data_IF_553790836655
#
_entry.id   IF_553790836655
#
_cell.length_a   1.000
_cell.length_b   1.000
_cell.length_c   1.000
_cell.angle_alpha   90.00
_cell.angle_beta   90.00
_cell.angle_gamma   90.00
#
_symmetry.space_group_name_H-M   'P 1'
#
loop_
_entity.id
_entity.type
_entity.pdbx_description
1 polymer ?
#
# COMPACT_ATOMS: atom_id res chain seq x y z
N UNK A 1 52.70 -2.10 -41.05
CA UNK A 1 51.74 -2.01 -39.65
C UNK A 1 51.11 -1.35 -39.93
N UNK A 2 49.89 -2.17 -39.72
CA UNK A 2 48.56 -1.67 -39.55
C UNK A 2 48.03 -3.01 -38.29
N UNK A 3 47.47 -2.47 -37.69
CA UNK A 3 47.14 -3.11 -36.39
C UNK A 3 45.62 -2.97 -36.45
N UNK A 4 44.73 -3.60 -36.89
CA UNK A 4 42.89 -3.60 -36.50
C UNK A 4 43.08 -4.06 -34.94
N UNK A 5 42.63 -3.41 -34.00
CA UNK A 5 42.07 -3.56 -32.56
C UNK A 5 40.62 -3.90 -32.84
N UNK A 6 40.84 -5.23 -32.66
CA UNK A 6 39.27 -5.98 -32.31
C UNK A 6 38.97 -5.24 -30.70
N UNK A 7 37.82 -5.24 -31.14
CA UNK A 7 37.03 -4.61 -29.93
C UNK A 7 36.87 -5.84 -28.88
N UNK A 8 36.47 -5.89 -27.76
CA UNK A 8 36.16 -7.14 -27.06
C UNK A 8 34.96 -7.56 -26.64
N UNK A 9 34.20 -9.03 -27.65
CA UNK A 9 32.73 -9.35 -27.40
C UNK A 9 32.00 -9.16 -26.42
N UNK A 10 32.63 -9.35 -25.26
CA UNK A 10 31.62 -9.21 -24.03
C UNK A 10 30.98 -8.26 -24.00
N UNK A 11 31.31 -6.63 -24.42
CA UNK A 11 30.62 -5.74 -24.17
C UNK A 11 29.09 -5.43 -24.87
N UNK A 12 29.50 -6.76 -25.92
CA UNK A 12 27.86 -6.35 -26.96
C UNK A 12 26.92 -7.60 -26.49
N UNK A 13 27.18 -8.40 -25.93
CA UNK A 13 26.47 -9.51 -25.18
C UNK A 13 25.94 -8.73 -23.52
N UNK A 14 26.38 -7.96 -22.63
CA UNK A 14 26.10 -7.76 -22.25
C UNK A 14 24.58 -6.12 -22.04
N UNK A 15 25.33 -5.42 -23.14
CA UNK A 15 24.39 -4.61 -23.62
C UNK A 15 23.00 -5.67 -24.41
N UNK A 16 22.96 -6.09 -24.89
CA UNK A 16 22.22 -7.08 -25.43
C UNK A 16 21.16 -7.53 -24.88
N UNK A 17 21.58 -8.18 -23.41
CA UNK A 17 21.08 -8.86 -22.07
C UNK A 17 20.17 -7.18 -21.56
N UNK A 18 20.65 -6.43 -21.27
CA UNK A 18 20.38 -5.05 -20.12
C UNK A 18 19.08 -4.75 -21.12
N UNK A 19 19.24 -4.42 -22.49
CA UNK A 19 18.42 -4.15 -23.67
C UNK A 19 17.00 -4.70 -23.67
N UNK A 20 17.26 -6.43 -23.54
CA UNK A 20 16.09 -6.78 -23.73
C UNK A 20 15.17 -7.24 -22.43
N UNK A 21 15.83 -7.02 -21.04
CA UNK A 21 15.32 -7.22 -19.95
C UNK A 21 14.93 -5.60 -19.75
N UNK A 22 15.49 -4.67 -20.46
CA UNK A 22 14.41 -3.36 -20.15
C UNK A 22 12.72 -3.54 -21.14
N UNK A 23 13.29 -4.09 -22.31
CA UNK A 23 12.21 -3.78 -23.40
C UNK A 23 11.17 -4.88 -23.02
N UNK A 24 11.52 -5.89 -22.16
CA UNK A 24 10.31 -7.25 -21.16
C UNK A 24 9.95 -6.65 -20.37
N UNK A 25 10.41 -5.80 -19.33
CA UNK A 25 9.90 -5.04 -18.09
C UNK A 25 8.82 -4.14 -18.78
N UNK A 26 9.24 -3.01 -19.97
CA UNK A 26 8.51 -2.26 -20.37
C UNK A 26 7.33 -2.90 -21.33
N UNK A 27 7.52 -4.11 -22.05
CA UNK A 27 6.42 -5.07 -22.52
C UNK A 27 4.99 -5.22 -21.69
N UNK A 28 5.55 -5.57 -20.11
CA UNK A 28 5.11 -6.37 -19.56
C UNK A 28 4.19 -4.99 -18.80
N UNK A 29 4.54 -4.18 -18.21
CA UNK A 29 3.96 -2.59 -18.26
C UNK A 29 2.96 -2.34 -19.00
N UNK A 30 3.39 -2.17 -20.16
CA UNK A 30 2.14 -1.75 -21.41
C UNK A 30 1.07 -2.44 -21.40
N UNK A 31 1.18 -3.66 -20.77
CA UNK A 31 -0.56 -4.61 -20.92
C UNK A 31 -0.87 -4.00 -19.64
N UNK A 32 -0.68 -3.66 -18.82
CA UNK A 32 -1.39 -3.07 -17.40
C UNK A 32 -1.25 -1.97 -17.39
N UNK A 33 -0.64 -0.79 -18.21
CA UNK A 33 -0.84 0.49 -17.79
C UNK A 33 -0.99 1.34 -19.31
N UNK A 34 -1.56 2.52 -19.90
CA UNK A 34 -1.80 2.78 -20.56
C UNK A 34 -0.69 4.04 -21.11
N UNK A 35 -0.07 5.00 -19.48
CA UNK A 35 0.69 5.31 -19.80
C UNK A 35 1.35 5.53 -18.24
N UNK A 36 2.47 6.02 -18.29
CA UNK A 36 3.58 5.41 -16.84
C UNK A 36 5.03 6.36 -16.78
N UNK A 37 5.33 6.39 -16.14
CA UNK A 37 7.11 7.06 -16.36
C UNK A 37 7.72 5.79 -15.23
N UNK A 38 9.08 5.92 -15.39
CA UNK A 38 9.96 5.07 -14.41
C UNK A 38 11.09 5.77 -14.52
N UNK A 39 11.26 6.29 -13.00
CA UNK A 39 12.26 7.21 -12.25
C UNK A 39 13.44 6.47 -11.74
N UNK A 40 14.24 6.96 -11.80
CA UNK A 40 15.46 6.46 -10.42
C UNK A 40 15.25 6.94 -9.30
N UNK A 41 15.16 6.06 -7.79
CA UNK A 41 15.25 6.98 -6.59
C UNK A 41 16.01 8.16 -6.74
N UNK A 42 17.04 8.34 -7.55
CA UNK A 42 17.86 9.51 -6.83
C UNK A 42 17.36 10.92 -8.00
N UNK A 43 16.22 10.93 -8.26
CA UNK A 43 15.73 11.82 -8.96
C UNK A 43 14.87 12.52 -7.97
N UNK A 44 14.25 11.87 -6.72
CA UNK A 44 13.41 12.47 -5.51
C UNK A 44 14.36 13.32 -5.07
N UNK A 45 14.54 14.81 -4.92
CA UNK A 45 14.91 15.69 -4.01
C UNK A 45 14.50 15.29 -2.58
N UNK A 46 14.81 14.66 -1.68
CA UNK A 46 14.36 15.10 -0.20
C UNK A 46 15.05 16.21 0.63
N UNK A 47 14.21 17.42 1.02
CA UNK A 47 14.81 18.18 1.57
C UNK A 47 14.36 17.52 3.05
N UNK A 48 14.84 18.03 4.32
CA UNK A 48 14.26 17.37 5.80
C UNK A 48 14.23 18.87 6.29
N UNK A 49 13.01 19.05 7.02
CA UNK A 49 12.09 20.23 7.37
C UNK A 49 12.88 19.96 9.02
N UNK A 50 13.44 20.87 9.30
CA UNK A 50 13.38 20.82 11.14
C UNK A 50 12.89 21.68 11.64
N UNK A 51 12.48 21.86 12.57
CA UNK A 51 11.64 23.24 13.05
C UNK A 51 12.45 23.00 14.69
N UNK A 52 12.89 24.05 14.83
CA UNK A 52 13.53 24.75 15.71
C UNK A 52 13.20 24.64 17.45
N UNK A 53 12.02 23.56 17.65
CA UNK A 53 11.37 23.62 18.77
C UNK A 53 11.63 22.71 19.86
N UNK A 54 12.05 22.58 21.24
CA UNK A 54 12.62 22.54 21.92
C UNK A 54 11.30 21.46 22.72
N UNK A 55 10.78 20.19 22.19
CA UNK A 55 9.78 19.48 22.68
C UNK A 55 10.13 18.25 22.21
N UNK A 56 9.90 17.45 23.20
CA UNK A 56 10.63 15.41 23.00
C UNK A 56 9.71 14.89 22.36
N UNK A 57 9.04 15.01 21.13
CA UNK A 57 7.90 14.35 20.16
C UNK A 57 8.42 14.78 18.78
N UNK A 58 9.58 15.23 18.57
CA UNK A 58 9.75 15.59 17.12
C UNK A 58 8.89 15.17 16.12
N UNK A 59 7.45 15.24 15.43
CA UNK A 59 7.06 14.82 13.92
C UNK A 59 8.40 15.60 13.37
N UNK A 60 8.37 14.17 12.33
CA UNK A 60 9.02 14.60 11.32
C UNK A 60 9.06 14.95 10.05
N UNK A 61 9.26 16.30 9.53
CA UNK A 61 8.45 16.80 8.38
C UNK A 61 9.79 16.63 7.42
N UNK A 62 9.08 16.29 6.23
CA UNK A 62 10.24 15.98 5.10
C UNK A 62 9.36 16.65 3.80
N UNK A 63 10.01 17.29 2.80
CA UNK A 63 9.71 17.96 1.40
C UNK A 63 10.60 16.85 0.52
N UNK A 64 9.70 16.66 -0.48
CA UNK A 64 10.21 16.03 -1.72
C UNK A 64 9.33 16.32 -2.84
N UNK A 65 10.55 16.69 -3.58
CA UNK A 65 9.99 17.35 -4.82
C UNK A 65 10.86 16.07 -6.06
N UNK A 66 9.73 16.25 -7.27
CA UNK A 66 10.22 15.12 -8.40
C UNK A 66 9.27 15.47 -9.48
N UNK A 67 9.13 15.57 -10.92
CA UNK A 67 8.61 15.71 -11.97
C UNK A 67 8.29 13.79 -12.28
N UNK A 68 7.38 13.80 -12.89
CA UNK A 68 6.93 12.64 -13.80
C UNK A 68 5.31 13.26 -14.28
N UNK A 69 5.60 12.38 -15.61
CA UNK A 69 4.01 12.76 -16.29
C UNK A 69 3.75 13.91 -16.79
N UNK A 70 4.70 14.38 -17.38
CA UNK A 70 4.95 15.97 -17.19
C UNK A 70 4.11 16.92 -16.39
N UNK A 71 4.12 16.25 -15.13
CA UNK A 71 3.77 17.25 -13.99
C UNK A 71 5.25 17.26 -12.87
N UNK A 72 5.44 18.32 -12.18
CA UNK A 72 5.84 18.73 -10.81
C UNK A 72 5.66 18.38 -9.60
N UNK A 73 5.74 17.56 -8.69
CA UNK A 73 5.59 17.26 -7.64
C UNK A 73 6.60 18.22 -6.44
N UNK A 74 4.99 18.59 -5.49
CA UNK A 74 6.28 19.15 -4.72
C UNK A 74 5.70 18.92 -3.26
N UNK A 75 6.14 17.70 -2.72
CA UNK A 75 5.06 16.95 -1.48
C UNK A 75 5.28 17.51 0.09
N UNK A 76 4.48 17.80 0.56
CA UNK A 76 5.12 18.28 2.24
C UNK A 76 4.26 16.90 3.07
N UNK A 77 5.40 16.58 3.47
CA UNK A 77 4.81 14.97 4.32
C UNK A 77 5.24 15.33 5.99
N UNK A 78 4.26 14.81 6.66
CA UNK A 78 4.69 14.58 8.18
C UNK A 78 4.27 13.35 8.75
N UNK A 79 4.86 12.53 9.60
CA UNK A 79 4.95 11.23 10.36
C UNK A 79 3.61 10.68 10.69
N UNK A 80 2.67 10.19 10.08
CA UNK A 80 1.80 9.22 10.58
C UNK A 80 1.39 8.97 11.72
N UNK A 81 0.57 10.03 12.68
CA UNK A 81 0.29 9.38 14.02
C UNK A 81 -0.81 8.42 14.62
N UNK A 82 -1.72 8.63 13.67
CA UNK A 82 -3.16 7.71 13.53
C UNK A 82 -3.12 6.86 13.07
N UNK A 83 -2.63 6.29 12.04
CA UNK A 83 -2.88 4.92 11.18
C UNK A 83 -2.96 3.94 12.13
N UNK A 84 -2.55 3.72 13.24
CA UNK A 84 -1.98 2.47 14.43
C UNK A 84 -2.48 2.67 15.33
N UNK A 85 -3.15 1.27 16.19
CA UNK A 85 -3.67 1.11 17.66
C UNK A 85 -2.17 1.47 18.07
N UNK A 86 -2.73 2.22 19.62
CA UNK A 86 -2.06 2.00 20.94
C UNK A 86 -0.84 0.73 21.11
N UNK A 87 -1.56 -0.24 20.86
CA UNK A 87 -1.49 -1.41 20.74
C UNK A 87 -1.41 -2.32 19.98
N UNK A 88 -0.98 -1.90 18.72
CA UNK A 88 -0.68 -2.37 17.44
C UNK A 88 0.07 -3.55 17.77
N UNK A 89 0.31 -4.55 17.02
CA UNK A 89 0.88 -5.98 17.17
C UNK A 89 0.63 -7.16 15.77
N UNK A 90 2.15 -7.46 15.50
CA UNK A 90 2.27 -7.80 14.58
C UNK A 90 2.74 -9.59 14.84
N UNK A 91 2.62 -10.76 14.16
CA UNK A 91 2.91 -11.75 14.96
C UNK A 91 2.48 -12.22 13.46
N UNK A 92 3.90 -13.08 13.14
CA UNK A 92 4.21 -14.14 11.84
C UNK A 92 3.99 -15.36 12.80
N UNK A 93 3.42 -16.36 11.64
CA UNK A 93 3.36 -17.51 12.16
C UNK A 93 5.04 -18.22 11.06
N UNK A 94 5.76 -18.88 11.69
CA UNK A 94 6.87 -19.60 10.86
C UNK A 94 5.64 -20.62 10.08
N UNK A 95 6.63 -21.48 9.01
CA UNK A 95 6.35 -22.60 8.98
C UNK A 95 5.98 -24.60 9.90
N UNK A 96 6.50 -24.13 10.94
CA UNK A 96 6.04 -24.39 12.08
C UNK A 96 4.92 -24.47 13.24
N UNK A 97 4.38 -23.53 12.64
CA UNK A 97 3.57 -22.78 13.62
C UNK A 97 3.49 -21.81 14.67
N UNK A 98 4.87 -21.28 15.20
CA UNK A 98 5.34 -20.83 16.06
C UNK A 98 5.33 -19.34 15.40
N UNK A 99 4.86 -18.86 16.41
CA UNK A 99 4.51 -16.98 16.54
C UNK A 99 5.52 -16.39 16.80
N UNK A 100 6.35 -15.31 16.29
CA UNK A 100 7.30 -14.47 16.45
C UNK A 100 6.41 -13.42 16.22
N UNK A 101 7.05 -12.10 16.87
CA UNK A 101 6.67 -10.91 16.95
C UNK A 101 7.49 -10.22 15.81
N UNK A 102 7.34 -9.14 15.60
CA UNK A 102 7.80 -8.14 14.27
C UNK A 102 7.22 -6.87 15.09
N UNK A 103 8.89 -6.04 15.02
CA UNK A 103 8.31 -4.44 15.29
C UNK A 103 8.55 -3.69 14.34
N UNK A 104 7.02 -3.10 13.75
CA UNK A 104 6.96 -1.63 12.74
C UNK A 104 7.09 -0.74 13.00
N UNK A 105 8.31 -0.09 12.32
CA UNK A 105 8.65 1.01 12.00
C UNK A 105 7.73 2.41 11.36
N UNK A 106 6.89 2.45 12.21
CA UNK A 106 5.90 3.00 12.38
C UNK A 106 5.76 4.96 11.80
N UNK A 107 7.31 5.39 12.24
CA UNK A 107 7.50 6.51 12.03
C UNK A 107 7.84 6.48 10.56
N UNK A 108 8.23 5.73 9.97
CA UNK A 108 8.46 5.22 7.99
C UNK A 108 7.04 5.73 7.06
N UNK A 109 5.99 5.69 8.16
CA UNK A 109 4.78 6.07 7.54
C UNK A 109 4.49 7.62 7.56
N UNK A 110 3.96 8.74 6.61
CA UNK A 110 4.14 9.51 6.35
C UNK A 110 2.63 9.97 6.17
N UNK A 111 1.67 11.20 6.03
CA UNK A 111 0.32 11.70 5.32
C UNK A 111 1.02 13.18 5.51
N UNK A 112 0.43 13.69 4.01
CA UNK A 112 1.26 15.29 3.65
C UNK A 112 -0.27 15.73 2.45
N UNK A 113 0.30 16.52 1.61
CA UNK A 113 -0.13 17.28 0.37
C UNK A 113 0.68 17.47 -0.26
N UNK A 114 0.31 18.26 -1.67
CA UNK A 114 0.71 18.41 -2.05
C UNK A 114 0.90 20.02 -2.30
N UNK A 115 1.88 20.94 -2.20
CA UNK A 115 2.17 22.37 -1.82
C UNK A 115 1.68 23.02 -2.93
N UNK A 116 0.60 23.95 -2.84
CA UNK A 116 0.05 24.86 -3.71
C UNK A 116 -1.02 24.55 -4.14
N UNK A 117 -1.64 23.21 -3.92
CA UNK A 117 -2.77 22.45 -4.62
C UNK A 117 -3.68 22.06 -2.72
N UNK A 118 -4.48 23.29 -2.71
CA UNK A 118 -5.90 23.26 -2.03
C UNK A 118 -6.69 21.84 -2.05
N UNK A 119 -7.40 21.01 -1.18
CA UNK A 119 -7.38 19.57 -1.15
C UNK A 119 -6.69 18.31 -1.56
N UNK A 120 -5.54 18.73 -2.13
CA UNK A 120 -4.62 17.50 -2.09
C UNK A 120 -4.19 16.77 -0.96
N UNK A 121 -4.45 14.89 -1.20
CA UNK A 121 -3.89 14.46 0.07
C UNK A 121 -2.21 13.75 -0.42
N UNK A 122 -1.70 13.24 0.20
CA UNK A 122 -0.62 12.48 0.02
C UNK A 122 -0.42 11.64 1.41
N UNK A 123 -0.53 9.62 1.14
CA UNK A 123 0.38 9.12 1.81
C UNK A 123 1.78 8.20 1.18
N UNK A 124 2.56 8.33 2.13
CA UNK A 124 3.49 7.95 1.72
C UNK A 124 4.35 6.82 2.77
N UNK A 125 4.94 6.00 2.62
CA UNK A 125 6.06 5.04 3.30
C UNK A 125 7.14 5.28 2.58
N UNK A 126 8.04 5.59 3.51
CA UNK A 126 9.86 5.97 3.49
C UNK A 126 10.30 5.18 4.14
N UNK A 127 11.28 4.27 3.78
CA UNK A 127 12.11 3.76 4.60
C UNK A 127 13.41 2.72 3.58
N UNK A 128 14.43 3.53 4.14
CA UNK A 128 15.89 3.83 3.48
C UNK A 128 15.66 4.18 2.09
N UNK A 129 16.10 3.36 0.67
CA UNK A 129 15.47 3.94 -0.47
C UNK A 129 14.36 2.99 -0.81
N UNK A 130 13.38 3.05 -0.32
CA UNK A 130 11.79 2.47 -0.59
C UNK A 130 11.13 3.59 -0.60
N UNK A 131 10.58 4.14 -1.24
CA UNK A 131 9.89 5.15 -1.70
C UNK A 131 8.85 4.36 -2.25
N UNK A 132 7.48 4.57 -1.29
CA UNK A 132 6.19 4.41 -2.27
C UNK A 132 5.21 6.34 -1.80
N UNK A 133 4.43 5.82 -2.60
CA UNK A 133 3.62 7.33 -2.41
C UNK A 133 1.70 7.32 -3.16
N UNK A 134 0.83 7.45 -2.88
CA UNK A 134 -0.33 7.58 -3.21
C UNK A 134 -0.66 9.38 -2.93
N UNK A 135 -0.73 9.72 -4.02
CA UNK A 135 -1.13 11.20 -4.35
C UNK A 135 -2.17 11.63 -4.72
N UNK A 136 -3.37 11.88 -3.98
CA UNK A 136 -4.57 12.46 -4.60
C UNK A 136 -4.87 13.86 -5.05
N UNK A 137 -4.89 14.47 -5.84
CA UNK A 137 -5.63 16.02 -6.34
C UNK A 137 -6.81 15.44 -6.70
N UNK A 138 -7.13 16.97 -7.05
CA UNK A 138 -8.43 17.32 -7.67
C UNK A 138 -8.14 16.27 -8.84
N UNK A 139 -7.63 16.87 -9.81
CA UNK A 139 -7.09 16.49 -11.28
C UNK A 139 -7.13 14.82 -11.42
N UNK A 140 -6.62 14.18 -10.73
CA UNK A 140 -6.04 13.09 -11.21
C UNK A 140 -5.78 12.36 -9.80
N UNK A 141 -5.50 10.79 -9.35
CA UNK A 141 -5.14 10.25 -8.35
C UNK A 141 -3.67 9.64 -8.81
N UNK A 142 -2.42 9.65 -8.05
CA UNK A 142 -1.29 9.02 -9.24
C UNK A 142 -0.74 8.24 -7.82
N UNK A 143 0.00 7.02 -8.38
CA UNK A 143 0.92 6.19 -7.45
C UNK A 143 2.07 5.99 -7.98
N UNK A 144 2.84 6.29 -6.89
CA UNK A 144 4.77 6.09 -6.97
C UNK A 144 4.80 4.62 -6.15
N UNK A 145 5.25 3.69 -7.00
CA UNK A 145 5.25 2.46 -6.26
C UNK A 145 6.95 2.16 -6.59
N UNK A 146 7.74 1.55 -6.15
CA UNK A 146 8.70 0.83 -6.25
C UNK A 146 8.80 0.13 -7.04
N UNK A 147 9.80 0.14 -8.54
CA UNK A 147 9.44 -0.63 -9.83
C UNK A 147 9.78 -2.11 -9.75
N UNK A 148 10.72 -3.01 -8.25
CA UNK A 148 10.36 -3.94 -8.35
C UNK A 148 9.15 -4.74 -7.77
N UNK A 149 8.39 -4.13 -7.65
CA UNK A 149 7.09 -4.99 -7.36
C UNK A 149 6.56 -5.56 -8.49
N UNK A 150 6.91 -4.91 -10.08
CA UNK A 150 6.25 -5.70 -11.22
C UNK A 150 7.59 -6.10 -11.69
N UNK A 151 8.58 -6.35 -11.02
CA UNK A 151 9.70 -6.86 -12.49
C UNK A 151 9.95 -8.02 -11.37
N UNK A 152 11.13 -9.14 -11.63
CA UNK A 152 11.34 -10.21 -11.21
C UNK A 152 12.90 -9.53 -10.62
N UNK A 153 13.65 -8.72 -10.83
CA UNK A 153 14.52 -8.12 -10.20
C UNK A 153 14.39 -7.85 -9.32
N UNK A 154 15.30 -8.30 -7.85
CA UNK A 154 15.43 -7.93 -6.72
C UNK A 154 15.91 -6.66 -6.20
N UNK A 155 17.18 -6.23 -6.95
CA UNK A 155 17.30 -5.05 -6.52
C UNK A 155 17.51 -4.17 -7.60
N UNK A 156 16.15 -3.57 -7.91
CA UNK A 156 15.71 -2.10 -8.68
C UNK A 156 14.97 -1.01 -7.75
N UNK A 157 15.89 0.11 -7.45
CA UNK A 157 15.70 0.96 -6.97
C UNK A 157 14.73 1.85 -7.78
N UNK A 158 14.29 1.47 -8.84
CA UNK A 158 13.39 2.18 -9.99
C UNK A 158 11.98 2.51 -9.34
N UNK A 159 11.37 3.89 -9.27
CA UNK A 159 9.75 4.06 -9.33
C UNK A 159 9.05 3.82 -10.60
N UNK A 160 8.01 2.97 -10.21
CA UNK A 160 7.01 3.67 -11.40
C UNK A 160 6.30 4.46 -10.86
N UNK A 161 5.91 5.18 -11.83
CA UNK A 161 4.71 6.72 -11.32
C UNK A 161 3.73 6.45 -12.30
N UNK A 162 2.65 6.44 -12.16
CA UNK A 162 1.27 6.28 -13.27
C UNK A 162 -0.20 6.54 -12.13
N UNK A 163 -0.74 7.12 -13.38
CA UNK A 163 -2.19 7.09 -13.11
C UNK A 163 -3.26 6.23 -12.73
N UNK A 164 -4.31 6.28 -11.65
CA UNK A 164 -4.80 4.95 -11.21
C UNK A 164 -5.90 4.69 -12.43
N UNK A 165 -6.27 6.00 -13.59
CA UNK A 165 -6.80 5.71 -15.03
C UNK A 165 -6.33 5.28 -15.66
N UNK A 166 -4.78 5.19 -15.95
CA UNK A 166 -4.13 4.44 -16.70
C UNK A 166 -3.59 2.62 -16.69
N UNK A 167 -4.78 2.60 -15.65
CA UNK A 167 -4.68 0.67 -15.24
C UNK A 167 -5.49 0.30 -16.24
N UNK A 168 -4.91 -0.42 -17.38
CA UNK A 168 -5.69 -1.00 -17.88
C UNK A 168 -6.18 -2.50 -17.63
N UNK A 169 -6.82 -3.42 -18.49
CA UNK A 169 -8.40 -4.62 -17.57
C UNK A 169 -8.19 -4.30 -16.43
N UNK A 170 -9.19 -3.30 -15.78
CA UNK A 170 -9.76 -3.73 -14.67
C UNK A 170 -10.92 -4.43 -14.83
N UNK A 171 -11.42 -5.16 -16.15
CA UNK A 171 -12.19 -6.22 -16.63
C UNK A 171 -11.44 -7.48 -16.00
N UNK A 172 -10.40 -7.70 -16.01
CA UNK A 172 -9.93 -8.98 -14.86
C UNK A 172 -9.85 -8.91 -13.56
N UNK A 173 -10.56 -7.65 -12.87
CA UNK A 173 -11.12 -8.07 -11.87
C UNK A 173 -12.73 -8.74 -11.98
N UNK A 174 -13.36 -8.65 -12.62
CA UNK A 174 -14.39 -9.08 -13.20
C UNK A 174 -14.06 -10.66 -13.76
N UNK A 175 -13.09 -11.04 -14.17
CA UNK A 175 -13.01 -12.21 -14.26
C UNK A 175 -13.34 -13.14 -13.44
N UNK A 176 -14.14 -14.04 -13.69
CA UNK A 176 -14.28 -15.23 -12.92
C UNK A 176 -13.36 -16.26 -11.98
N UNK A 177 -12.14 -15.79 -12.89
CA UNK A 177 -10.70 -16.46 -11.93
C UNK A 177 -9.81 -15.90 -11.13
N UNK A 178 -10.64 -14.32 -10.96
CA UNK A 178 -10.24 -13.52 -9.94
C UNK A 178 -11.44 -13.44 -8.91
N UNK A 179 -10.75 -13.46 -7.51
CA UNK A 179 -11.81 -13.75 -6.46
C UNK A 179 -12.40 -12.06 -6.53
N UNK A 180 -13.55 -12.16 -7.18
CA UNK A 180 -14.24 -11.00 -7.05
C UNK A 180 -15.06 -10.63 -6.06
N UNK A 181 -16.07 -9.71 -6.18
CA UNK A 181 -17.08 -9.32 -4.79
C UNK A 181 -18.05 -10.26 -5.20
N UNK A 182 -17.85 -11.25 -4.26
CA UNK A 182 -19.45 -12.05 -4.38
C UNK A 182 -20.35 -11.81 -3.09
N UNK A 183 -21.30 -11.22 -3.39
CA UNK A 183 -22.33 -10.73 -2.60
C UNK A 183 -22.21 -11.66 -1.36
N UNK A 184 -22.44 -10.48 -0.18
CA UNK A 184 -21.87 -11.49 1.15
C UNK A 184 -23.24 -12.71 1.34
N UNK A 185 -24.33 -12.73 0.80
CA UNK A 185 -24.95 -13.69 1.26
C UNK A 185 -24.62 -14.90 1.00
N UNK A 186 -23.55 -15.28 -0.61
CA UNK A 186 -22.99 -16.26 -0.85
C UNK A 186 -21.86 -16.98 -0.12
N UNK A 187 -21.37 -16.09 0.86
CA UNK A 187 -20.35 -16.69 1.56
C UNK A 187 -21.01 -16.66 3.26
N UNK A 188 -22.04 -16.48 3.39
CA UNK A 188 -22.45 -17.57 4.68
C UNK A 188 -22.84 -18.27 4.23
N UNK A 189 -21.91 -19.94 4.81
CA UNK A 189 -22.65 -21.44 4.62
C UNK A 189 -23.98 -21.19 5.21
N UNK A 190 -24.71 -22.24 4.60
CA UNK A 190 -26.18 -22.03 4.77
C UNK A 190 -26.89 -22.58 6.44
N UNK A 191 -25.39 -23.18 6.60
CA UNK A 191 -25.27 -23.26 8.27
C UNK A 191 -24.93 -22.49 9.54
N UNK A 192 -24.34 -20.99 8.57
CA UNK A 192 -24.17 -19.99 9.87
C UNK A 192 -25.38 -19.10 9.77
N UNK A 193 -25.91 -19.14 9.04
CA UNK A 193 -27.43 -18.48 9.79
C UNK A 193 -28.13 -19.35 10.68
N UNK A 194 -27.83 -20.47 11.41
CA UNK A 194 -28.16 -21.22 11.83
C UNK A 194 -27.26 -20.95 13.63
N UNK A 195 -26.79 -20.20 13.90
CA UNK A 195 -25.96 -19.64 15.13
C UNK A 195 -27.25 -18.30 15.65
N UNK A 196 -28.67 -18.77 15.21
CA UNK A 196 -29.83 -17.93 15.82
C UNK A 196 -31.34 -18.58 16.33
N UNK A 197 -31.10 -19.78 16.25
CA UNK A 197 -32.17 -20.79 16.58
C UNK A 197 -31.68 -22.42 16.51
N UNK A 198 -30.64 -22.95 17.90
CA UNK A 198 -31.24 -24.16 18.77
C UNK A 198 -32.22 -23.16 19.77
N UNK A 199 -33.48 -23.37 19.74
CA UNK A 199 -34.47 -23.85 21.11
C UNK A 199 -33.50 -24.52 22.16
N UNK A 200 -32.73 -23.84 22.87
CA UNK A 200 -32.49 -24.11 24.06
C UNK A 200 -33.08 -23.68 25.08
N UNK A 201 -34.26 -24.48 25.50
CA UNK A 201 -35.67 -23.54 26.64
C UNK A 201 -34.65 -23.49 27.93
N UNK A 202 -34.19 -22.70 27.88
CA UNK A 202 -33.32 -21.71 28.96
C UNK A 202 -33.58 -20.05 29.17
N UNK A 203 -34.60 -19.81 30.13
CA UNK A 203 -34.46 -18.18 29.76
C UNK A 203 -33.80 -17.14 29.43
N UNK A 204 -34.34 -17.15 28.30
CA UNK A 204 -33.12 -15.82 27.31
C UNK A 204 -34.03 -14.29 27.68
N UNK A 205 -33.28 -13.67 28.81
CA UNK A 205 -33.07 -12.33 29.00
C UNK A 205 -33.46 -11.97 27.99
N UNK A 206 -34.63 -11.36 27.31
CA UNK A 206 -34.54 -10.37 26.12
C UNK A 206 -33.72 -9.00 26.72
N UNK A 207 -32.59 -9.34 26.00
CA UNK A 207 -31.74 -7.82 25.67
C UNK A 207 -32.10 -6.70 25.36
N UNK A 208 -33.05 -5.72 25.84
CA UNK A 208 -33.05 -4.28 25.03
C UNK A 208 -31.57 -4.37 23.88
N UNK A 209 -31.74 -4.63 22.48
CA UNK A 209 -30.84 -4.16 21.51
C UNK A 209 -30.35 -2.33 21.78
N UNK A 210 -29.28 -2.23 22.07
CA UNK A 210 -28.88 -0.88 22.58
C UNK A 210 -28.60 -0.33 21.12
N UNK A 211 -29.13 1.16 21.32
CA UNK A 211 -29.16 1.80 20.02
C UNK A 211 -27.24 1.96 19.66
N UNK A 212 -27.43 1.98 18.78
CA UNK A 212 -25.85 2.19 18.25
C UNK A 212 -25.13 3.10 18.22
N UNK A 213 -24.25 3.45 19.34
CA UNK A 213 -23.50 4.50 19.43
C UNK A 213 -22.92 5.07 18.08
N UNK A 214 -23.61 5.97 17.67
CA UNK A 214 -22.83 6.89 16.58
C UNK A 214 -21.31 7.42 17.05
N UNK A 215 -20.83 7.36 18.02
CA UNK A 215 -19.50 7.67 18.84
C UNK A 215 -18.07 6.42 18.72
N UNK A 216 -18.92 5.39 18.20
CA UNK A 216 -18.02 3.99 18.14
C UNK A 216 -18.22 4.04 16.33
N UNK A 217 -16.95 4.94 16.34
CA UNK A 217 -16.82 5.21 14.74
C UNK A 217 -15.94 4.39 14.05
N UNK A 218 -14.65 3.08 15.12
CA UNK A 218 -13.81 3.12 14.75
C UNK A 218 -13.99 1.15 14.85
N UNK A 219 -13.30 0.63 13.93
CA UNK A 219 -13.57 -0.99 13.41
C UNK A 219 -11.86 -1.52 13.65
N UNK A 220 -11.89 -2.36 14.86
CA UNK A 220 -10.49 -3.48 14.78
C UNK A 220 -10.57 -4.14 13.12
N UNK A 221 -9.59 -3.98 12.24
CA UNK A 221 -9.33 -4.73 11.52
C UNK A 221 -8.20 -6.25 11.42
N UNK A 222 -8.68 -7.22 11.14
CA UNK A 222 -7.61 -8.41 11.67
C UNK A 222 -7.11 -8.64 9.73
N UNK A 223 -6.20 -8.49 9.41
CA UNK A 223 -5.19 -8.57 8.26
C UNK A 223 -4.74 -9.96 8.24
N UNK A 224 -5.16 -10.82 7.01
CA UNK A 224 -4.21 -12.51 7.46
C UNK A 224 -3.51 -12.58 5.88
N UNK A 225 -2.24 -12.33 5.36
CA UNK A 225 -1.52 -12.42 4.26
C UNK A 225 -1.54 -14.36 4.50
N UNK A 226 -1.45 -14.96 3.23
CA UNK A 226 -1.12 -16.22 3.00
C UNK A 226 -0.26 -16.36 2.16
N UNK A 227 0.32 -17.72 2.36
CA UNK A 227 1.56 -18.21 1.73
C UNK A 227 2.02 -17.06 -0.02
N UNK A 228 0.71 -17.55 -0.12
CA UNK A 228 1.01 -17.08 -2.02
C UNK A 228 1.26 -15.62 -1.98
N UNK A 229 0.77 -15.05 -0.91
CA UNK A 229 1.11 -13.43 -0.58
C UNK A 229 2.32 -12.94 -0.22
N UNK A 230 2.60 -13.44 0.25
CA UNK A 230 3.75 -13.72 1.22
C UNK A 230 5.00 -14.10 0.09
N UNK A 231 4.78 -14.71 -0.38
CA UNK A 231 6.03 -15.48 -1.72
C UNK A 231 5.78 -14.45 -2.52
N UNK A 232 4.76 -14.08 -3.12
CA UNK A 232 5.11 -13.22 -4.63
C UNK A 232 4.75 -11.60 -4.78
N UNK A 233 3.60 -11.11 -3.21
CA UNK A 233 3.89 -9.31 -3.09
C UNK A 233 4.93 -8.94 -2.11
N UNK A 234 5.11 -10.02 -1.58
CA UNK A 234 6.00 -10.06 0.07
C UNK A 234 7.13 -10.56 -0.06
N UNK A 235 7.47 -11.21 -1.20
CA UNK A 235 9.32 -11.78 -1.47
C UNK A 235 9.71 -12.47 -0.66
N UNK A 236 9.06 -13.05 -0.51
CA UNK A 236 9.72 -13.73 1.20
C UNK A 236 9.76 -13.11 1.84
N UNK A 237 10.03 -11.85 2.05
CA UNK A 237 10.29 -11.15 3.41
C UNK A 237 8.75 -10.82 4.06
N UNK A 238 9.37 -10.56 5.61
CA UNK A 238 8.00 -10.15 6.73
C UNK A 238 7.95 -8.71 6.41
N UNK A 239 9.05 -7.50 6.65
CA UNK A 239 9.47 -6.28 6.44
C UNK A 239 8.09 -5.92 5.11
N UNK A 240 8.60 -6.52 3.81
CA UNK A 240 7.92 -5.77 2.14
C UNK A 240 6.67 -6.68 3.04
N UNK A 241 6.13 -7.86 3.25
CA UNK A 241 4.79 -8.48 2.75
C UNK A 241 4.47 -7.37 4.06
N UNK A 242 4.82 -6.63 5.44
CA UNK A 242 3.89 -5.65 6.05
C UNK A 242 3.94 -4.17 5.57
N UNK A 243 4.64 -3.91 4.81
CA UNK A 243 4.84 -2.72 4.63
C UNK A 243 3.84 -2.62 3.31
N UNK A 244 3.33 -3.21 2.57
CA UNK A 244 2.21 -3.37 1.39
C UNK A 244 1.48 -3.49 2.17
N UNK A 245 1.00 -4.43 2.70
CA UNK A 245 -0.81 -4.28 3.44
C UNK A 245 -0.76 -3.14 4.48
N UNK A 246 0.12 -2.50 4.98
CA UNK A 246 -0.17 -1.31 6.00
C UNK A 246 -0.64 -0.82 4.89
N UNK A 247 0.24 -0.40 3.81
CA UNK A 247 0.36 0.97 2.79
C UNK A 247 -1.41 0.81 1.79
N UNK A 248 -1.52 -0.62 2.38
CA UNK A 248 -2.97 -0.73 1.75
C UNK A 248 -4.03 -0.38 2.36
N UNK A 249 -3.91 -0.44 3.72
CA UNK A 249 -4.91 -0.12 4.56
C UNK A 249 -4.82 1.50 4.98
N UNK A 250 -3.69 2.26 4.99
CA UNK A 250 -4.13 3.38 5.20
C UNK A 250 -4.71 3.94 3.75
N UNK A 251 -4.81 3.69 2.73
CA UNK A 251 -5.26 3.67 1.56
C UNK A 251 -7.18 3.60 1.74
N UNK A 252 -7.33 2.70 2.63
CA UNK A 252 -8.89 2.09 2.22
C UNK A 252 -9.29 3.10 3.30
N UNK A 253 -8.57 3.02 4.53
CA UNK A 253 -8.95 4.43 5.87
C UNK A 253 -9.39 5.46 5.20
N UNK A 254 -8.57 6.15 4.35
CA UNK A 254 -8.77 7.37 3.96
C UNK A 254 -10.19 7.42 3.59
N UNK A 255 -10.65 6.29 2.53
CA UNK A 255 -11.80 6.07 1.95
C UNK A 255 -12.97 6.33 2.96
N UNK A 256 -12.62 5.42 4.00
CA UNK A 256 -14.07 5.10 4.94
C UNK A 256 -14.33 6.28 5.17
N UNK A 257 -13.12 7.41 6.08
CA UNK A 257 -13.18 8.56 6.97
C UNK A 257 -14.05 9.67 6.02
N UNK A 258 -13.55 9.92 4.50
CA UNK A 258 -14.01 10.69 4.10
C UNK A 258 -15.59 10.16 3.30
N UNK A 259 -15.97 9.24 3.78
CA UNK A 259 -17.13 8.58 3.01
C UNK A 259 -18.31 9.03 4.32
N UNK A 260 -19.21 9.47 3.57
CA UNK A 260 -20.65 9.82 4.48
C UNK A 260 -21.38 9.17 3.89
N UNK A 261 -22.13 7.95 4.74
CA UNK A 261 -23.27 6.79 4.61
C UNK A 261 -24.64 7.42 4.74
N UNK A 262 -24.46 8.14 5.52
CA UNK A 262 -25.71 8.95 6.04
C UNK A 262 -25.78 10.32 7.00
N UNK A 263 -26.60 10.68 7.05
CA UNK A 263 -26.70 12.09 8.61
C UNK A 263 -25.88 11.89 9.14
N UNK A 264 -26.55 10.12 10.23
CA UNK A 264 -25.61 9.79 10.93
C UNK A 264 -24.11 9.02 11.33
N UNK A 265 -24.33 8.64 9.97
CA UNK A 265 -22.42 7.80 9.45
C UNK A 265 -21.77 8.17 9.33
N UNK A 266 -20.98 8.92 9.62
CA UNK A 266 -19.75 9.75 9.17
C UNK A 266 -18.48 9.57 9.75
N UNK A 267 -17.45 9.65 9.43
CA UNK A 267 -15.90 9.36 10.00
C UNK A 267 -15.28 7.89 10.29
N UNK A 268 -16.07 6.77 9.58
CA UNK A 268 -15.79 5.81 10.20
C UNK A 268 -14.43 5.49 9.33
N UNK A 269 -13.66 4.79 10.79
CA UNK A 269 -12.01 4.70 11.00
C UNK A 269 -11.66 3.43 11.00
N UNK A 270 -10.59 2.76 10.76
CA UNK A 270 -10.10 1.35 11.09
C UNK A 270 -8.66 1.36 11.56
N UNK A 271 -8.60 0.76 12.91
CA UNK A 271 -7.91 0.14 13.80
C UNK A 271 -7.22 -1.02 13.20
N UNK A 272 -6.03 -0.74 12.59
CA UNK A 272 -4.86 -2.29 12.29
C UNK A 272 -5.07 -3.08 13.28
N UNK A 273 -5.46 -4.37 12.96
CA UNK A 273 -4.78 -5.63 14.22
C UNK A 273 -4.00 -6.19 13.29
N UNK A 274 -3.20 -7.29 13.57
CA UNK A 274 -2.42 -8.03 12.13
C UNK A 274 -2.03 -9.57 12.96
N UNK A 275 -2.54 -10.52 12.10
CA UNK A 275 -1.96 -11.98 12.83
C UNK A 275 -1.84 -12.72 11.04
N UNK A 276 -0.70 -12.82 10.56
CA UNK A 276 -0.34 -13.28 10.00
C UNK A 276 0.03 -15.33 10.05
N UNK A 277 -0.57 -15.92 8.89
CA UNK A 277 -0.62 -17.29 8.91
C UNK A 277 0.35 -17.74 7.71
#
# INVERSE_FOLDING_TARGET
MSGLSLLPCDALLYTSNVLLFLLAVDYGLHDMLADFEVLPVSSLRQHSIRRRDVTVDSQVERLFSFTALNRYFKLYLTSNRNLFAKDFKVEFLDGSGQRKRYDVQLQNYFSGHVVGEEHSRVQAHIDGSEFSAHILTDEAEYNVEPLWRFTEKPDDDRLLVYRSEDIRNISRIASPKVCGYVQAKELIPEGAQTMGEEEVEGHLHREKRQAHSHKKNTCPLLLVADYRFFTYMGRKEESTTLNYLIELIDRVDDIYRNTSWDDEFKGYDYWIHTLFQ
#
